data_IF_295296064731
#
_entry.id   IF_295296064731
#
_cell.length_a   1.000
_cell.length_b   1.000
_cell.length_c   1.000
_cell.angle_alpha   90.00
_cell.angle_beta   90.00
_cell.angle_gamma   90.00
#
_symmetry.space_group_name_H-M   'P 1'
#
loop_
_entity.id
_entity.type
_entity.pdbx_description
1 polymer ?
#
# COMPACT_ATOMS: atom_id res chain seq x y z
N UNK A 1 -18.80 2.09 12.72
CA UNK A 1 -19.93 2.82 11.84
C UNK A 1 -20.06 4.29 11.73
N UNK A 2 -19.92 5.24 12.73
CA UNK A 2 -19.92 6.46 12.75
C UNK A 2 -18.54 7.22 12.41
N UNK A 3 -17.51 6.73 12.19
CA UNK A 3 -16.23 7.24 12.22
C UNK A 3 -16.18 6.68 10.73
N UNK A 4 -16.16 5.80 9.94
CA UNK A 4 -15.93 5.27 8.40
C UNK A 4 -17.35 6.07 7.57
N UNK A 5 -18.39 6.60 8.35
CA UNK A 5 -19.42 7.56 7.81
C UNK A 5 -18.68 8.74 7.52
N UNK A 6 -18.55 9.31 9.13
CA UNK A 6 -17.62 11.03 8.54
C UNK A 6 -16.58 10.69 8.38
N UNK A 7 -15.41 9.77 7.86
CA UNK A 7 -14.43 9.53 6.95
C UNK A 7 -14.85 9.60 5.56
N UNK A 8 -15.68 9.25 5.18
CA UNK A 8 -16.83 8.73 3.61
C UNK A 8 -17.04 10.43 3.30
N UNK A 9 -17.80 11.32 4.06
CA UNK A 9 -18.31 12.56 4.16
C UNK A 9 -17.03 13.18 3.58
N UNK A 10 -16.48 13.28 4.04
CA UNK A 10 -15.09 14.29 4.73
C UNK A 10 -14.30 13.87 3.35
N UNK A 11 -13.79 13.33 2.91
CA UNK A 11 -13.21 12.70 1.74
C UNK A 11 -13.83 12.68 0.48
N UNK A 12 -15.21 12.98 0.38
CA UNK A 12 -16.08 13.44 -0.79
C UNK A 12 -16.31 14.79 -1.11
N UNK A 13 -16.25 15.87 0.48
CA UNK A 13 -16.58 16.85 -0.08
C UNK A 13 -15.35 17.45 -0.18
N UNK A 14 -13.52 16.86 0.29
CA UNK A 14 -12.43 17.07 -0.37
C UNK A 14 -12.13 17.28 -1.57
N UNK A 15 -12.60 15.82 -2.37
CA UNK A 15 -12.40 15.44 -3.68
C UNK A 15 -13.39 16.08 -4.74
N UNK A 16 -14.30 16.60 -4.30
CA UNK A 16 -15.37 17.41 -4.98
C UNK A 16 -14.92 19.02 -4.78
N UNK A 17 -13.78 19.51 -3.97
CA UNK A 17 -13.36 20.41 -4.05
C UNK A 17 -12.04 20.81 -4.63
N UNK A 18 -11.22 19.84 -4.84
CA UNK A 18 -10.09 19.77 -5.12
C UNK A 18 -9.80 19.55 -7.03
N UNK A 19 -9.24 20.44 -7.50
CA UNK A 19 -9.33 20.94 -8.86
C UNK A 19 -8.42 19.67 -9.54
N UNK A 20 -7.95 18.56 -8.30
CA UNK A 20 -6.40 17.80 -8.47
C UNK A 20 -6.65 16.84 -10.05
N UNK A 21 -5.84 17.65 -10.57
CA UNK A 21 -4.99 17.01 -11.83
C UNK A 21 -3.83 16.17 -11.25
N UNK A 22 -4.50 14.83 -11.44
CA UNK A 22 -3.36 13.86 -11.48
C UNK A 22 -2.17 14.53 -12.49
N UNK A 23 -1.34 14.16 -12.02
CA UNK A 23 -0.34 14.86 -13.07
C UNK A 23 -0.18 13.37 -14.04
N UNK A 24 -1.15 13.18 -15.32
CA UNK A 24 -1.28 11.89 -15.78
C UNK A 24 -0.27 11.58 -16.69
N UNK A 25 1.10 11.06 -16.37
CA UNK A 25 1.99 10.78 -16.80
C UNK A 25 1.56 9.67 -17.29
N UNK A 26 0.77 8.48 -16.01
CA UNK A 26 0.41 7.37 -16.36
C UNK A 26 -1.28 7.39 -17.02
N UNK A 27 -1.58 6.64 -18.11
CA UNK A 27 -3.11 6.61 -17.92
C UNK A 27 -3.54 5.98 -17.01
N UNK A 28 -4.09 6.71 -15.89
CA UNK A 28 -4.84 6.24 -14.83
C UNK A 28 -6.90 6.54 -14.90
N UNK A 29 -7.83 5.44 -14.50
CA UNK A 29 -8.93 5.62 -14.60
C UNK A 29 -9.46 4.86 -12.99
N UNK A 30 -10.70 4.85 -12.81
CA UNK A 30 -11.70 4.80 -11.69
C UNK A 30 -12.51 3.29 -12.10
N UNK A 31 -12.09 2.77 -11.47
CA UNK A 31 -13.06 1.28 -11.43
C UNK A 31 -14.33 1.12 -9.96
N UNK A 32 -15.27 0.61 -10.12
CA UNK A 32 -16.26 0.28 -9.23
C UNK A 32 -16.08 -1.11 -8.83
N UNK A 33 -15.96 -0.89 -7.40
CA UNK A 33 -15.55 -2.40 -6.51
C UNK A 33 -16.46 -2.21 -5.39
N UNK A 34 -16.39 -3.50 -4.51
CA UNK A 34 -17.32 -3.80 -3.50
C UNK A 34 -17.35 -3.21 -2.35
N UNK A 35 -16.32 -2.08 -2.21
CA UNK A 35 -15.48 -1.04 -0.68
C UNK A 35 -15.49 0.01 -1.60
N UNK A 36 -15.89 0.51 -2.69
CA UNK A 36 -15.97 2.08 -3.38
C UNK A 36 -15.30 2.18 -4.69
N UNK A 37 -15.23 3.29 -5.20
CA UNK A 37 -14.83 3.83 -6.70
C UNK A 37 -12.82 3.91 -6.65
N UNK A 38 -12.19 2.92 -6.93
CA UNK A 38 -10.58 2.64 -6.68
C UNK A 38 -9.99 3.37 -8.29
N UNK A 39 -9.20 3.87 -8.10
CA UNK A 39 -8.16 4.78 -8.95
C UNK A 39 -7.15 3.23 -9.28
N UNK A 40 -7.01 2.91 -10.76
CA UNK A 40 -5.90 2.51 -11.22
C UNK A 40 -5.08 3.36 -12.25
N UNK A 41 -3.79 2.24 -12.02
CA UNK A 41 -2.91 2.43 -13.78
C UNK A 41 -3.51 0.48 -14.02
N UNK A 42 -3.54 0.26 -15.04
CA UNK A 42 -3.48 -0.78 -15.85
C UNK A 42 -2.08 -0.76 -17.28
N UNK A 43 -1.31 -1.53 -17.13
CA UNK A 43 -0.30 -1.71 -18.64
C UNK A 43 -1.21 -2.20 -19.62
N UNK A 44 -2.01 -3.39 -19.24
CA UNK A 44 -2.93 -3.93 -20.34
C UNK A 44 -3.92 -2.69 -21.35
N UNK A 45 -3.60 -2.73 -22.09
CA UNK A 45 -5.04 -2.01 -23.13
C UNK A 45 -6.45 -2.94 -23.37
N UNK A 46 -6.16 -4.18 -23.33
CA UNK A 46 -7.19 -5.25 -23.07
C UNK A 46 -6.49 -6.33 -22.19
N UNK A 47 -7.94 -6.64 -22.12
CA UNK A 47 -7.98 -7.97 -21.47
C UNK A 47 -7.36 -9.60 -22.08
N UNK A 48 -6.42 -8.99 -22.52
CA UNK A 48 -6.08 -9.93 -23.92
C UNK A 48 -4.21 -10.82 -23.20
N UNK A 49 -3.61 -9.50 -22.39
CA UNK A 49 -2.59 -9.77 -22.13
C UNK A 49 -1.84 -11.05 -21.17
N UNK A 50 -0.87 -11.71 -22.07
CA UNK A 50 -0.72 -13.17 -21.89
C UNK A 50 0.58 -13.42 -20.55
N UNK A 51 0.70 -12.38 -20.86
CA UNK A 51 2.42 -11.69 -19.29
C UNK A 51 1.60 -12.44 -17.93
N UNK A 52 2.51 -12.80 -17.72
CA UNK A 52 1.61 -12.63 -15.46
C UNK A 52 1.41 -11.11 -15.08
N UNK A 53 0.35 -11.40 -14.20
CA UNK A 53 -0.21 -10.20 -13.47
C UNK A 53 0.56 -9.71 -12.12
N UNK A 54 1.42 -8.50 -12.30
CA UNK A 54 1.56 -8.10 -10.63
C UNK A 54 0.78 -7.23 -10.50
N UNK A 55 0.16 -7.00 -8.98
CA UNK A 55 -0.53 -5.76 -8.18
C UNK A 55 0.20 -5.17 -7.50
N UNK A 56 0.27 -4.30 -8.07
CA UNK A 56 1.11 -3.20 -6.54
C UNK A 56 0.00 -2.20 -5.82
N UNK A 57 0.72 -1.95 -4.45
CA UNK A 57 -0.57 -0.73 -3.74
C UNK A 57 0.49 -0.07 -3.34
N UNK A 58 0.65 1.06 -3.47
CA UNK A 58 1.10 2.35 -2.75
C UNK A 58 1.01 1.78 -1.43
N UNK A 59 2.37 1.96 -0.42
CA UNK A 59 2.05 2.49 1.30
C UNK A 59 1.71 3.48 1.26
N UNK A 60 0.63 3.87 2.48
CA UNK A 60 -0.08 5.21 2.74
C UNK A 60 1.30 5.94 3.66
N UNK A 61 1.80 7.21 3.17
CA UNK A 61 0.86 7.98 2.10
C UNK A 61 1.58 8.69 0.66
N UNK A 62 1.67 7.29 0.11
CA UNK A 62 2.26 7.50 -1.26
C UNK A 62 1.00 6.95 -2.55
N UNK A 63 1.19 6.97 -3.92
CA UNK A 63 0.34 7.11 -4.44
C UNK A 63 0.67 6.53 -5.45
N UNK A 64 -0.48 5.87 -6.84
CA UNK A 64 0.42 5.44 -8.13
C UNK A 64 1.89 6.36 -9.03
N UNK A 65 1.50 7.58 -8.38
CA UNK A 65 2.50 8.79 -9.47
C UNK A 65 3.73 8.06 -8.59
N UNK A 66 3.93 7.70 -7.17
CA UNK A 66 5.53 7.78 -6.70
C UNK A 66 6.01 6.04 -7.72
N UNK A 67 4.90 5.41 -8.56
CA UNK A 67 5.65 4.09 -8.74
C UNK A 67 5.90 3.97 -10.02
N UNK A 68 5.78 5.47 -10.25
CA UNK A 68 6.24 6.05 -12.19
C UNK A 68 7.70 4.68 -12.70
N UNK A 69 8.94 4.84 -11.83
CA UNK A 69 10.01 4.24 -12.46
C UNK A 69 9.78 2.65 -12.44
N UNK A 70 9.12 1.92 -11.45
CA UNK A 70 9.04 0.91 -10.72
C UNK A 70 8.38 0.07 -12.05
N UNK A 71 7.01 0.95 -12.27
CA UNK A 71 6.21 0.43 -13.49
C UNK A 71 6.75 0.22 -14.65
N UNK A 72 7.85 1.59 -15.40
CA UNK A 72 8.34 1.10 -16.51
C UNK A 72 9.28 0.04 -16.33
N UNK A 73 9.86 -0.02 -15.31
CA UNK A 73 10.62 -1.12 -15.24
C UNK A 73 9.81 -2.37 -15.20
N UNK A 74 8.88 -2.51 -14.73
CA UNK A 74 7.77 -3.95 -14.75
C UNK A 74 7.16 -4.34 -15.88
N UNK A 75 6.57 -3.30 -16.52
CA UNK A 75 5.71 -3.48 -17.72
C UNK A 75 6.39 -4.25 -18.97
N UNK A 76 7.64 -4.16 -18.89
CA UNK A 76 8.36 -5.29 -20.31
C UNK A 76 8.12 -6.11 -20.13
N UNK A 77 8.10 -6.96 -18.84
CA UNK A 77 8.04 -8.68 -18.49
C UNK A 77 6.88 -8.93 -18.01
N UNK A 78 5.59 -7.61 -17.37
CA UNK A 78 4.50 -7.98 -16.37
C UNK A 78 2.87 -7.62 -17.10
N UNK A 79 2.12 -8.10 -16.99
CA UNK A 79 1.15 -7.31 -16.86
C UNK A 79 1.01 -6.42 -15.57
N UNK A 80 1.21 -4.90 -15.26
CA UNK A 80 1.64 -4.21 -13.77
C UNK A 80 -0.37 -3.64 -13.88
N UNK A 81 -0.52 -3.82 -12.51
CA UNK A 81 -1.49 -3.14 -12.36
C UNK A 81 -1.09 -2.27 -11.37
N UNK A 82 -0.88 -1.04 -11.11
CA UNK A 82 -1.18 -0.17 -9.55
C UNK A 82 -2.82 0.53 -9.23
N UNK A 83 -2.80 0.24 -7.81
CA UNK A 83 -3.99 0.96 -7.42
C UNK A 83 -3.71 1.48 -6.41
N UNK A 84 -4.41 2.49 -5.93
CA UNK A 84 -4.61 3.25 -4.50
C UNK A 84 -5.65 2.64 -3.83
N UNK A 85 -5.62 1.98 -2.95
CA UNK A 85 -6.64 1.65 -1.68
C UNK A 85 -7.62 2.62 -1.45
N UNK A 86 -8.72 1.54 -1.16
CA UNK A 86 -10.12 2.86 -0.61
C UNK A 86 -9.70 3.44 0.16
N UNK A 87 -9.99 5.16 -0.10
CA UNK A 87 -9.93 6.33 0.88
C UNK A 87 -7.68 6.66 1.04
N UNK A 88 -7.19 6.30 -0.18
CA UNK A 88 -5.83 6.33 -0.29
C UNK A 88 -5.93 7.39 -1.38
N UNK A 89 -4.48 7.96 -1.60
CA UNK A 89 -4.08 8.88 -3.55
C UNK A 89 -5.79 9.67 -3.59
N UNK A 90 -6.23 8.85 -4.86
CA UNK A 90 -7.87 9.83 -5.46
C UNK A 90 -8.80 8.37 -5.57
N UNK A 91 -8.42 7.17 -4.52
CA UNK A 91 -9.67 6.35 -4.45
C UNK A 91 -10.60 6.52 -3.81
N UNK A 92 -12.06 6.08 -3.77
CA UNK A 92 -13.13 6.84 -2.57
C UNK A 92 -13.95 5.65 -2.35
N UNK A 93 -13.61 5.22 -0.58
CA UNK A 93 -14.22 4.12 0.01
C UNK A 93 -15.75 4.34 0.37
N UNK A 94 -16.26 3.37 0.29
CA UNK A 94 -17.62 3.22 1.15
C UNK A 94 -18.09 3.80 1.94
N UNK A 95 -19.08 4.16 2.43
CA UNK A 95 -19.38 5.05 3.95
C UNK A 95 -19.01 3.78 5.05
N UNK A 96 -19.38 2.41 4.55
CA UNK A 96 -18.74 1.86 5.91
C UNK A 96 -17.48 0.89 5.49
N UNK A 97 -16.65 1.68 5.09
CA UNK A 97 -15.03 1.38 4.88
C UNK A 97 -14.49 1.57 5.77
N UNK A 98 -14.30 0.68 6.76
CA UNK A 98 -13.87 0.94 7.70
C UNK A 98 -12.18 0.67 8.11
N UNK A 99 -11.23 0.24 6.75
CA UNK A 99 -9.97 -0.12 6.83
C UNK A 99 -9.53 -1.75 7.53
N UNK A 100 -10.55 -2.64 7.38
CA UNK A 100 -10.32 -3.78 8.15
C UNK A 100 -9.29 -4.57 7.30
N UNK A 101 -8.62 -5.67 7.80
CA UNK A 101 -8.68 -6.69 7.13
C UNK A 101 -9.07 -7.59 6.03
N UNK A 102 -10.56 -7.66 6.39
CA UNK A 102 -11.85 -8.31 5.29
C UNK A 102 -12.16 -7.37 4.00
N UNK A 103 -11.75 -6.19 4.03
CA UNK A 103 -12.44 -4.80 3.56
C UNK A 103 -11.35 -4.43 2.69
N UNK A 104 -9.90 -4.68 3.04
CA UNK A 104 -8.68 -4.27 2.30
C UNK A 104 -8.87 -5.78 1.58
N UNK A 105 -9.21 -6.39 1.86
CA UNK A 105 -9.07 -8.33 0.79
C UNK A 105 -9.78 -7.32 -0.27
N UNK A 106 -11.09 -7.57 0.43
CA UNK A 106 -12.14 -7.26 -0.88
C UNK A 106 -12.13 -5.85 -2.10
N UNK A 107 -11.37 -5.11 -1.32
CA UNK A 107 -10.99 -4.21 -2.66
C UNK A 107 -10.02 -4.77 -3.31
N UNK A 108 -8.73 -5.91 -3.05
CA UNK A 108 -7.75 -6.43 -3.70
C UNK A 108 -8.47 -7.46 -4.63
N UNK A 109 -9.08 -8.49 -4.23
CA UNK A 109 -10.38 -9.34 -5.07
C UNK A 109 -10.93 -8.35 -5.85
N UNK A 110 -12.01 -7.46 -5.52
CA UNK A 110 -12.65 -6.63 -6.54
C UNK A 110 -12.03 -5.81 -7.64
N UNK A 111 -10.61 -5.31 -7.57
CA UNK A 111 -9.50 -4.91 -8.20
C UNK A 111 -9.74 -5.85 -9.29
N UNK A 112 -9.41 -7.39 -8.50
CA UNK A 112 -9.33 -8.28 -9.76
C UNK A 112 -10.69 -8.84 -10.35
N UNK A 113 -11.51 -9.25 -10.08
CA UNK A 113 -12.87 -9.10 -10.81
C UNK A 113 -13.17 -8.44 -11.49
N UNK A 114 -12.86 -6.81 -11.41
CA UNK A 114 -13.15 -5.88 -12.26
C UNK A 114 -12.49 -5.99 -13.75
N UNK A 115 -11.27 -6.24 -13.42
CA UNK A 115 -9.88 -6.24 -14.33
C UNK A 115 -10.38 -8.01 -14.88
N UNK A 116 -10.75 -8.80 -14.83
CA UNK A 116 -11.14 -10.28 -14.77
C UNK A 116 -9.26 -11.15 -15.07
N UNK A 117 -9.05 -10.28 -13.59
CA UNK A 117 -7.67 -10.89 -13.42
C UNK A 117 -7.68 -12.25 -12.88
N UNK A 118 -7.48 -13.57 -13.15
CA UNK A 118 -7.67 -15.10 -12.53
C UNK A 118 -6.53 -14.79 -11.28
N UNK A 119 -5.22 -14.93 -11.53
CA UNK A 119 -4.17 -14.63 -10.61
C UNK A 119 -3.68 -14.06 -11.08
N UNK A 120 -2.95 -13.24 -9.57
CA UNK A 120 -1.63 -12.19 -9.30
C UNK A 120 -0.64 -12.70 -8.30
N UNK A 121 0.82 -11.87 -8.45
CA UNK A 121 1.47 -11.86 -7.87
C UNK A 121 0.75 -10.13 -6.89
N UNK A 122 0.87 -10.27 -5.49
CA UNK A 122 0.89 -9.35 -4.88
C UNK A 122 2.21 -8.42 -3.90
N UNK A 123 2.57 -7.17 -4.66
CA UNK A 123 3.24 -6.24 -4.56
C UNK A 123 3.17 -5.68 -3.34
N UNK A 124 3.21 -5.75 -2.05
CA UNK A 124 2.46 -4.28 -1.19
C UNK A 124 3.49 -3.58 -0.23
N UNK A 125 3.34 -2.68 0.22
CA UNK A 125 4.26 -2.08 0.64
C UNK A 125 3.08 -1.92 2.67
N UNK A 126 4.41 -1.88 3.52
CA UNK A 126 3.71 -1.63 4.86
C UNK A 126 2.89 -1.96 5.56
N UNK A 127 1.54 -1.48 5.77
CA UNK A 127 0.52 -1.61 6.32
C UNK A 127 -0.62 -2.01 5.38
N UNK A 128 -0.37 -2.15 4.00
CA UNK A 128 -1.32 -2.92 2.58
C UNK A 128 -0.68 -4.19 2.80
N UNK A 129 0.22 -4.14 3.32
CA UNK A 129 0.98 -5.87 3.58
C UNK A 129 -0.03 -6.48 4.08
N UNK A 130 -0.89 -6.42 4.77
CA UNK A 130 -1.70 -6.94 5.98
C UNK A 130 -3.02 -7.39 4.82
N UNK A 131 -3.49 -6.61 4.13
CA UNK A 131 -4.56 -6.72 3.50
C UNK A 131 -4.02 -7.79 1.96
N UNK A 132 -2.72 -7.60 1.67
CA UNK A 132 -2.29 -8.54 0.86
C UNK A 132 -2.30 -10.29 1.02
N UNK A 133 -1.89 -10.20 2.61
CA UNK A 133 -1.81 -11.29 3.39
C UNK A 133 -3.15 -11.84 3.71
N UNK A 134 -4.19 -10.94 4.05
CA UNK A 134 -5.81 -11.34 3.96
C UNK A 134 -6.48 -11.85 2.91
N UNK A 135 -6.21 -11.29 1.52
CA UNK A 135 -6.03 -11.57 0.37
C UNK A 135 -5.89 -12.86 -0.10
N UNK A 136 -4.67 -13.54 0.16
CA UNK A 136 -4.27 -14.52 -0.26
C UNK A 136 -4.32 -15.53 1.10
N UNK A 137 -5.07 -15.53 1.78
CA UNK A 137 -6.02 -16.31 3.25
C UNK A 137 -7.41 -16.57 2.73
N UNK A 138 -8.04 -15.57 1.91
CA UNK A 138 -9.55 -15.68 1.72
C UNK A 138 -9.70 -16.25 0.22
N UNK A 139 -8.75 -16.20 -0.62
CA UNK A 139 -8.62 -16.77 -1.83
C UNK A 139 -7.18 -17.27 -2.55
N UNK A 140 -6.41 -18.35 -1.64
CA UNK A 140 -5.03 -18.83 -1.95
C UNK A 140 -5.17 -19.23 -3.30
N UNK A 141 -6.07 -20.10 -3.93
CA UNK A 141 -5.63 -20.27 -4.95
C UNK A 141 -5.66 -19.16 -6.97
N UNK A 142 -6.01 -17.98 -6.21
CA UNK A 142 -5.61 -16.77 -7.03
C UNK A 142 -4.30 -15.99 -6.66
N UNK A 143 -3.88 -15.93 -5.54
CA UNK A 143 -2.75 -15.08 -5.36
C UNK A 143 -1.40 -16.06 -5.20
N UNK A 144 -1.07 -15.87 -6.23
CA UNK A 144 0.21 -16.61 -6.73
C UNK A 144 1.60 -16.84 -5.90
N UNK A 145 1.60 -15.23 -5.47
CA UNK A 145 2.86 -14.77 -4.16
C UNK A 145 2.78 -13.65 -4.08
N UNK A 146 3.40 -13.37 -2.97
CA UNK A 146 3.45 -11.94 -1.74
C UNK A 146 5.17 -11.93 -2.21
N UNK A 147 5.12 -10.69 -2.46
CA UNK A 147 6.53 -9.61 -1.86
C UNK A 147 5.92 -8.13 -1.80
N UNK A 148 6.44 -8.54 -0.47
CA UNK A 148 6.08 -7.05 0.93
C UNK A 148 7.23 -6.31 0.98
N UNK A 149 6.98 -4.89 1.14
CA UNK A 149 8.21 -4.40 1.75
C UNK A 149 7.35 -3.78 3.07
N UNK A 150 8.55 -3.73 3.87
CA UNK A 150 8.59 -3.56 5.26
C UNK A 150 6.85 -3.66 5.86
N UNK A 151 6.67 -4.99 5.46
CA UNK A 151 5.62 -5.57 6.38
C UNK A 151 5.67 -6.23 7.57
N UNK A 152 5.88 -6.12 9.28
CA UNK A 152 6.09 -6.92 10.17
C UNK A 152 4.96 -7.74 10.06
N UNK A 153 4.98 -8.35 11.91
CA UNK A 153 3.77 -9.39 12.05
C UNK A 153 3.07 -7.96 12.14
N UNK A 154 1.34 -8.68 12.32
CA UNK A 154 0.83 -7.49 13.18
C UNK A 154 0.79 -7.10 14.96
N UNK A 155 1.20 -8.32 15.63
CA UNK A 155 2.01 -7.80 16.60
C UNK A 155 2.88 -6.86 16.82
N UNK A 156 4.05 -6.91 15.54
CA UNK A 156 4.76 -5.93 15.73
C UNK A 156 4.50 -4.43 15.08
N UNK A 157 3.38 -4.53 14.17
CA UNK A 157 2.91 -3.31 13.57
C UNK A 157 1.88 -2.65 15.26
N UNK A 158 1.32 -3.62 15.80
CA UNK A 158 0.29 -2.96 16.70
C UNK A 158 1.70 -2.25 17.95
N UNK A 159 2.70 -2.69 17.91
CA UNK A 159 4.06 -2.09 18.76
C UNK A 159 4.34 -1.45 18.31
N UNK A 160 4.89 -1.04 16.86
CA UNK A 160 5.28 0.49 15.90
C UNK A 160 4.20 1.31 16.44
N UNK A 161 2.69 1.26 15.65
CA UNK A 161 1.59 1.78 16.28
C UNK A 161 1.62 3.04 17.46
N UNK A 162 1.98 2.06 18.46
CA UNK A 162 1.91 2.63 19.89
C UNK A 162 3.19 3.74 20.40
N UNK A 163 4.26 3.42 19.30
CA UNK A 163 5.05 4.41 19.40
C UNK A 163 5.52 5.29 18.74
N UNK A 164 5.25 5.09 17.73
CA UNK A 164 5.50 6.23 16.11
C UNK A 164 4.73 7.13 15.68
N UNK A 165 2.96 6.57 15.93
CA UNK A 165 1.80 7.38 15.73
C UNK A 165 1.42 7.94 16.71
N UNK A 166 1.53 9.42 16.78
CA UNK A 166 0.58 10.48 17.57
C UNK A 166 -0.94 9.62 18.03
N UNK A 167 -1.11 9.93 19.37
CA UNK A 167 -2.27 9.24 19.87
C UNK A 167 -3.61 9.97 19.19
N UNK A 168 -3.33 11.37 19.03
CA UNK A 168 -4.89 11.24 18.15
C UNK A 168 -5.19 11.11 17.15
N UNK A 169 -4.30 10.41 16.60
CA UNK A 169 -4.83 9.64 14.77
C UNK A 169 -5.05 8.47 15.46
N UNK A 170 -4.58 8.06 16.69
CA UNK A 170 -5.22 6.44 16.96
C UNK A 170 -7.25 6.33 17.90
N UNK A 171 -7.44 8.00 17.79
CA UNK A 171 -8.78 8.20 18.64
C UNK A 171 -9.94 8.30 17.12
N UNK A 172 -11.08 7.58 17.13
CA UNK A 172 -12.31 7.63 15.84
C UNK A 172 -12.53 9.46 16.67
N UNK A 173 -12.59 9.54 14.86
CA UNK A 173 -13.34 11.43 14.70
C UNK A 173 -11.58 12.24 14.55
N UNK A 174 -11.60 11.99 16.24
CA UNK A 174 -10.58 13.25 16.12
C UNK A 174 -9.44 12.79 15.45
N UNK A 175 -9.02 11.51 15.05
CA UNK A 175 -7.62 11.17 14.34
C UNK A 175 -7.62 11.89 12.70
N UNK A 176 -9.44 11.68 12.31
CA UNK A 176 -9.52 12.38 11.02
C UNK A 176 -9.20 13.92 11.20
N UNK A 177 -9.88 14.37 11.65
CA UNK A 177 -9.40 16.07 11.78
C UNK A 177 -7.95 16.32 12.23
N UNK A 178 -7.68 15.92 12.88
CA UNK A 178 -5.70 15.79 13.08
C UNK A 178 -5.25 15.78 11.82
N UNK A 179 -5.89 14.67 10.90
CA UNK A 179 -5.21 14.16 9.99
C UNK A 179 -5.13 15.35 8.79
N UNK A 180 -6.54 16.23 8.82
CA UNK A 180 -6.67 17.17 7.98
C UNK A 180 -6.46 18.45 8.55
N UNK A 181 -6.13 18.79 9.67
CA UNK A 181 -5.11 19.91 10.11
C UNK A 181 -3.54 19.74 10.26
N UNK A 182 -3.15 18.87 10.46
CA UNK A 182 -1.91 18.60 10.63
C UNK A 182 -1.55 17.93 9.21
N UNK A 183 -1.72 17.62 8.30
CA UNK A 183 -1.82 16.89 6.88
C UNK A 183 -0.30 17.30 6.35
N UNK A 184 0.02 18.91 6.19
CA UNK A 184 1.33 19.24 5.72
C UNK A 184 2.59 18.72 6.46
N UNK A 185 2.44 18.56 8.21
CA UNK A 185 3.40 18.32 9.19
C UNK A 185 3.41 16.51 9.02
N UNK A 186 2.58 16.08 9.00
CA UNK A 186 2.15 14.31 8.76
C UNK A 186 3.13 14.32 7.86
N UNK A 187 3.06 14.87 6.27
CA UNK A 187 4.03 13.90 5.39
C UNK A 187 5.17 14.74 5.36
N UNK A 188 5.36 15.86 5.82
CA UNK A 188 7.07 15.78 6.14
C UNK A 188 7.71 15.38 7.38
N UNK A 189 7.03 14.84 8.11
CA UNK A 189 7.49 14.39 9.29
C UNK A 189 7.50 12.76 8.93
N UNK A 190 7.06 12.25 8.16
CA UNK A 190 6.67 10.91 7.80
C UNK A 190 7.60 10.69 6.69
N UNK A 191 8.29 11.40 5.71
CA UNK A 191 9.22 11.23 4.83
C UNK A 191 10.70 11.26 5.52
N UNK A 192 10.70 12.36 6.51
CA UNK A 192 11.90 12.89 7.69
C UNK A 192 12.47 11.60 8.04
N UNK A 193 11.70 10.68 8.82
CA UNK A 193 11.74 9.69 9.46
C UNK A 193 11.53 7.96 8.49
N UNK A 194 11.00 8.17 7.30
CA UNK A 194 10.85 6.66 6.74
C UNK A 194 11.95 6.82 5.39
N UNK A 195 12.48 7.76 5.36
CA UNK A 195 13.34 7.83 4.01
C UNK A 195 14.88 8.35 4.83
N UNK A 196 16.07 7.76 4.00
CA UNK A 196 17.35 8.14 4.34
C UNK A 196 17.61 9.62 4.20
N UNK A 197 18.09 9.74 5.29
CA UNK A 197 18.86 11.33 5.24
C UNK A 197 19.53 12.11 4.01
N UNK A 198 20.10 11.25 3.19
CA UNK A 198 20.58 11.93 1.71
C UNK A 198 19.48 11.90 0.68
N UNK A 199 18.62 11.40 1.14
CA UNK A 199 17.32 11.27 -0.17
C UNK A 199 16.77 12.94 0.13
N UNK A 200 16.34 13.18 -1.42
CA UNK A 200 15.56 14.63 -1.20
C UNK A 200 13.81 14.08 -1.06
N UNK A 201 13.31 14.41 0.09
CA UNK A 201 11.99 14.01 0.23
C UNK A 201 10.75 14.95 -0.50
N UNK A 202 11.70 16.18 -1.14
CA UNK A 202 10.34 17.25 -1.44
C UNK A 202 9.41 16.64 -2.78
N UNK A 203 9.87 15.46 -3.83
CA UNK A 203 9.34 14.92 -4.59
C UNK A 203 7.85 14.19 -4.29
N UNK A 204 7.97 13.22 -3.33
CA UNK A 204 7.55 12.52 -2.30
C UNK A 204 5.96 13.31 -1.54
N UNK A 205 6.25 14.27 -1.24
CA UNK A 205 6.12 15.18 -0.40
C UNK A 205 4.83 16.04 -1.10
N UNK A 206 5.56 16.61 -2.27
CA UNK A 206 3.94 17.22 -3.28
C UNK A 206 3.26 16.09 -4.28
N UNK A 207 3.47 15.16 -4.44
CA UNK A 207 2.51 14.08 -5.03
C UNK A 207 1.76 13.78 -3.54
N UNK A 208 2.08 13.43 -2.20
CA UNK A 208 1.16 13.43 -1.21
C UNK A 208 0.26 14.67 -0.67
N UNK A 209 1.09 15.34 -0.79
CA UNK A 209 -0.16 16.85 -0.55
C UNK A 209 -1.19 17.28 -1.78
N UNK A 210 -0.98 16.69 -3.04
CA UNK A 210 -1.96 16.18 -3.68
C UNK A 210 -2.75 15.83 -3.36
N UNK A 211 -2.78 14.41 -2.86
CA UNK A 211 -3.84 13.65 -2.63
C UNK A 211 -4.18 13.74 -1.44
N UNK A 212 -3.72 14.25 -0.28
CA UNK A 212 -4.35 15.03 0.71
C UNK A 212 -4.77 16.06 0.51
N UNK A 213 -4.84 16.92 -0.14
CA UNK A 213 -5.86 18.00 -0.82
C UNK A 213 -7.04 17.48 -0.91
N UNK A 214 -7.21 16.06 -2.10
CA UNK A 214 -8.34 15.35 -2.43
C UNK A 214 -8.73 14.40 -1.18
N UNK A 215 -8.37 14.75 -0.15
CA UNK A 215 -9.09 13.72 1.25
C UNK A 215 -8.09 12.43 1.65
N UNK A 216 -7.26 12.26 1.13
CA UNK A 216 -6.47 10.91 1.53
C UNK A 216 -6.16 11.09 2.65
N UNK A 217 -6.05 12.27 3.61
CA UNK A 217 -5.49 12.77 4.93
C UNK A 217 -5.92 11.83 5.79
N UNK A 218 -7.39 11.64 5.76
CA UNK A 218 -8.23 11.02 6.72
C UNK A 218 -8.62 9.83 6.83
N UNK A 219 -7.47 8.79 6.03
CA UNK A 219 -7.51 7.33 5.58
C UNK A 219 -6.24 7.26 6.59
N UNK A 220 -5.10 8.05 6.72
CA UNK A 220 -4.01 7.89 7.88
C UNK A 220 -4.73 7.60 9.35
N UNK A 221 -5.94 8.04 9.61
CA UNK A 221 -6.11 8.05 10.75
C UNK A 221 -7.32 6.26 10.68
N UNK A 222 -7.86 6.41 9.84
CA UNK A 222 -8.98 5.21 9.43
C UNK A 222 -8.02 3.99 9.49
N UNK A 223 -7.04 3.71 8.54
CA UNK A 223 -5.92 2.48 8.93
C UNK A 223 -5.18 1.91 10.26
N UNK A 224 -5.09 3.02 11.05
CA UNK A 224 -4.11 2.63 12.24
C UNK A 224 -5.52 2.55 13.36
N UNK A 225 -6.59 2.97 13.06
CA UNK A 225 -7.58 2.51 13.78
C UNK A 225 -8.45 0.68 13.15
N UNK A 226 -8.16 0.79 11.96
CA UNK A 226 -9.15 -0.15 11.15
C UNK A 226 -8.07 -1.23 11.63
N UNK A 227 -6.71 -1.45 11.93
CA UNK A 227 -5.56 -2.71 11.88
C UNK A 227 -5.64 -2.57 13.64
N UNK A 228 -5.70 -1.82 14.31
CA UNK A 228 -5.97 -1.49 15.80
C UNK A 228 -7.48 -2.74 16.84
N UNK A 229 -8.02 -3.00 15.49
CA UNK A 229 -8.89 -3.73 16.26
C UNK A 229 -8.91 -4.98 15.57
N UNK A 230 -7.73 -5.51 14.95
CA UNK A 230 -7.90 -6.67 14.37
C UNK A 230 -6.96 -7.26 15.22
N UNK A 231 -7.59 -9.18 15.37
CA UNK A 231 -6.52 -9.98 16.31
C UNK A 231 -5.32 -10.27 16.01
N UNK A 232 -3.74 -10.01 16.40
CA UNK A 232 -2.66 -10.22 16.33
C UNK A 232 -3.12 -12.01 15.29
N UNK A 233 -3.49 -12.66 15.70
CA UNK A 233 -3.19 -14.32 15.38
C UNK A 233 -4.38 -14.18 14.08
N UNK A 234 -4.94 -13.23 13.89
CA UNK A 234 -5.68 -13.19 12.78
C UNK A 234 -4.65 -13.72 11.23
N UNK A 235 -3.58 -13.40 10.91
CA UNK A 235 -3.20 -13.40 9.50
C UNK A 235 -1.63 -14.15 9.77
N UNK A 236 -2.21 -15.35 10.84
CA UNK A 236 -0.83 -16.74 10.64
C UNK A 236 -1.58 -17.37 9.78
N UNK A 237 0.03 -18.04 9.38
CA UNK A 237 -0.34 -19.66 8.53
C UNK A 237 -0.60 -19.43 7.18
N UNK A 238 -0.19 -17.98 6.60
CA UNK A 238 0.12 -17.86 5.26
C UNK A 238 0.85 -18.80 4.60
N UNK A 239 0.24 -19.58 3.62
CA UNK A 239 0.95 -20.16 2.83
C UNK A 239 1.52 -20.32 1.38
N UNK A 240 1.24 -19.19 1.16
CA UNK A 240 1.36 -18.37 -0.16
C UNK A 240 2.89 -18.40 -0.26
N UNK A 241 3.54 -18.44 -1.33
CA UNK A 241 5.01 -18.25 -1.11
C UNK A 241 5.23 -16.53 -0.98
N UNK A 242 6.12 -16.51 -0.05
CA UNK A 242 6.22 -14.86 0.55
C UNK A 242 7.68 -14.07 0.30
N UNK A 243 7.99 -12.96 0.16
CA UNK A 243 9.33 -12.70 -0.22
C UNK A 243 8.97 -11.35 0.43
N UNK A 244 9.98 -10.67 1.34
CA UNK A 244 9.73 -9.68 2.61
C UNK A 244 11.18 -8.91 2.00
N UNK A 245 11.09 -7.98 1.59
CA UNK A 245 12.25 -6.51 1.41
C UNK A 245 12.27 -5.67 2.39
N UNK A 246 12.88 -5.33 2.90
CA UNK A 246 13.54 -4.97 4.24
C UNK A 246 14.71 -3.91 4.01
N UNK A 247 14.14 -2.52 4.26
CA UNK A 247 15.52 -1.36 3.86
C UNK A 247 15.54 -1.18 5.42
N UNK A 248 17.01 -1.44 5.84
CA UNK A 248 17.31 -1.52 6.61
C UNK A 248 17.91 -0.03 7.46
N UNK A 249 17.76 1.29 6.49
CA UNK A 249 17.82 2.61 7.18
C UNK A 249 16.67 3.29 7.05
N UNK A 250 15.29 2.23 7.72
CA UNK A 250 14.04 3.03 8.24
C UNK A 250 13.95 3.13 9.59
N UNK A 251 14.10 4.44 10.05
CA UNK A 251 14.48 4.98 11.21
C UNK A 251 13.12 4.51 12.07
N UNK A 252 11.90 4.62 11.14
CA UNK A 252 10.42 4.53 11.57
C UNK A 252 10.29 3.13 12.49
N UNK A 253 11.27 2.00 12.07
CA UNK A 253 10.94 0.86 11.68
C UNK A 253 11.92 0.34 12.66
N UNK A 254 13.10 1.09 13.12
CA UNK A 254 15.09 0.86 13.93
C UNK A 254 14.25 -0.11 15.21
N UNK A 255 13.22 -0.13 15.79
CA UNK A 255 12.49 -1.55 16.45
C UNK A 255 12.07 -2.40 15.82
N UNK A 256 11.68 -2.52 15.45
CA UNK A 256 10.73 -3.44 14.34
C UNK A 256 11.62 -4.45 14.25
N UNK A 257 11.28 -5.98 14.26
CA UNK A 257 12.57 -6.77 13.62
C UNK A 257 11.91 -7.36 12.37
N UNK A 258 12.76 -7.40 11.14
CA UNK A 258 11.63 -8.57 9.79
C UNK A 258 11.44 -9.57 9.87
N UNK A 259 11.77 -10.36 11.14
CA UNK A 259 11.79 -11.87 11.59
C UNK A 259 10.72 -12.06 11.91
N UNK A 260 9.90 -10.84 12.68
CA UNK A 260 8.59 -11.09 13.21
C UNK A 260 7.41 -11.44 12.25
N UNK A 261 7.75 -10.90 11.05
CA UNK A 261 6.71 -11.34 10.00
C UNK A 261 6.94 -12.89 10.13
N UNK A 262 7.55 -13.98 10.19
CA UNK A 262 7.83 -15.40 10.55
C UNK A 262 5.71 -15.49 11.11
N UNK A 263 5.50 -15.00 12.40
CA UNK A 263 4.67 -15.27 12.61
C UNK A 263 3.45 -15.22 11.45
N UNK A 264 3.44 -14.49 10.62
CA UNK A 264 2.35 -14.66 9.10
C UNK A 264 2.78 -15.98 8.75
N UNK A 265 3.90 -15.73 8.27
CA UNK A 265 4.36 -16.39 6.66
C UNK A 265 5.62 -17.41 7.24
N UNK A 266 5.70 -18.24 7.91
CA UNK A 266 6.81 -19.35 8.42
C UNK A 266 7.74 -19.56 7.53
N UNK A 267 7.19 -19.81 6.31
CA UNK A 267 8.25 -19.49 4.99
C UNK A 267 8.53 -18.72 4.25
N UNK A 268 8.55 -17.62 4.66
CA UNK A 268 9.05 -16.57 4.00
C UNK A 268 10.52 -15.81 3.86
N UNK A 269 10.35 -15.22 3.05
CA UNK A 269 12.32 -15.23 2.60
C UNK A 269 12.55 -14.12 2.92
N UNK A 270 13.21 -13.37 3.70
CA UNK A 270 13.64 -11.97 3.95
C UNK A 270 15.02 -11.59 3.10
N UNK A 271 14.90 -10.65 2.18
CA UNK A 271 15.53 -9.87 1.04
C UNK A 271 15.69 -8.08 2.45
N UNK A 272 16.91 -8.14 2.56
CA UNK A 272 17.26 -7.02 3.20
C UNK A 272 18.18 -6.22 2.21
N UNK A 273 17.54 -4.56 2.42
CA UNK A 273 18.16 -3.67 1.15
C UNK A 273 18.99 -2.52 2.49
N UNK A 274 20.25 -2.77 2.28
CA UNK A 274 21.19 -2.02 3.32
C UNK A 274 21.02 -0.98 3.40
N UNK A 275 20.80 0.17 2.49
CA UNK A 275 20.89 1.17 1.32
C UNK A 275 19.47 2.16 1.73
N UNK A 276 18.67 1.52 1.69
CA UNK A 276 17.50 1.96 2.07
C UNK A 276 16.44 2.10 2.78
N UNK A 277 15.54 2.51 2.70
CA UNK A 277 14.67 3.44 3.94
C UNK A 277 13.96 2.80 3.98
N UNK A 278 12.43 3.33 4.53
CA UNK A 278 10.92 2.48 4.60
C UNK A 278 10.52 2.21 3.02
N UNK A 279 10.57 2.58 2.16
CA UNK A 279 10.35 2.51 0.65
C UNK A 279 11.25 1.66 -0.11
N UNK A 280 11.76 0.64 -0.14
CA UNK A 280 12.71 -0.30 -1.07
C UNK A 280 12.30 -0.31 -2.29
N UNK A 281 11.49 -0.51 -2.70
CA UNK A 281 10.38 -0.22 -3.80
C UNK A 281 10.53 1.14 -4.75
N UNK A 282 10.38 2.07 -4.00
CA UNK A 282 10.91 3.48 -4.78
C UNK A 282 11.98 4.01 -4.59
N UNK A 283 12.70 3.46 -3.35
CA UNK A 283 13.98 4.31 -3.23
C UNK A 283 15.19 3.52 -3.98
N UNK A 284 15.41 2.07 -4.85
CA UNK A 284 15.76 1.67 -5.12
C UNK A 284 15.19 0.19 -6.05
N UNK A 285 13.99 1.20 -7.36
CA UNK A 285 13.24 0.51 -7.98
C UNK A 285 13.73 -0.52 -9.41
N UNK A 286 14.63 -0.44 -9.49
CA UNK A 286 15.73 -1.58 -10.40
C UNK A 286 15.84 -2.37 -9.62
N UNK A 287 16.43 -2.56 -8.54
CA UNK A 287 16.86 -4.06 -7.82
C UNK A 287 15.29 -4.43 -6.83
N UNK A 288 14.43 -3.66 -7.03
CA UNK A 288 13.13 -3.91 -6.30
C UNK A 288 12.34 -5.24 -7.82
N UNK A 289 12.64 -4.60 -8.75
CA UNK A 289 11.74 -4.96 -9.83
C UNK A 289 12.85 -6.49 -10.07
N UNK A 290 14.21 -6.67 -10.00
CA UNK A 290 14.85 -7.83 -9.66
C UNK A 290 14.36 -8.75 -9.14
N UNK A 291 14.37 -8.36 -7.66
CA UNK A 291 13.80 -9.16 -6.16
C UNK A 291 12.07 -9.82 -6.91
N UNK A 292 12.02 -8.75 -7.61
CA UNK A 292 10.33 -9.34 -7.77
C UNK A 292 9.75 -10.38 -9.10
N UNK A 293 10.90 -9.92 -10.04
CA UNK A 293 10.95 -10.90 -11.33
C UNK A 293 11.52 -12.19 -11.03
N UNK A 294 12.31 -12.35 -9.79
CA UNK A 294 13.21 -13.25 -9.71
C UNK A 294 11.64 -14.08 -8.32
N UNK A 295 11.50 -13.82 -7.71
CA UNK A 295 10.12 -13.93 -6.86
C UNK A 295 9.04 -14.70 -8.10
N UNK A 296 8.93 -14.32 -8.98
CA UNK A 296 7.88 -14.74 -10.09
C UNK A 296 8.53 -15.83 -10.91
N UNK A 297 10.03 -16.20 -10.72
CA UNK A 297 10.19 -17.02 -11.52
C UNK A 297 11.05 -16.59 -13.02
N UNK A 298 11.03 -15.26 -13.28
CA UNK A 298 11.59 -15.02 -14.38
C UNK A 298 12.76 -14.06 -14.56
N UNK A 299 13.63 -14.62 -15.62
CA UNK A 299 15.25 -13.65 -15.81
C UNK A 299 14.53 -12.75 -15.21
N UNK A 300 16.04 -12.04 -14.12
CA UNK A 300 16.29 -10.80 -14.19
C UNK A 300 16.54 -9.62 -15.45
N UNK A 301 16.05 -8.78 -15.81
CA UNK A 301 16.55 -7.57 -16.68
C UNK A 301 17.71 -7.55 -16.54
N UNK A 302 18.77 -8.16 -17.31
CA UNK A 302 20.07 -7.54 -17.55
C UNK A 302 19.89 -6.27 -17.83
N UNK A 303 20.64 -5.82 -16.82
CA UNK A 303 21.06 -4.31 -16.83
C UNK A 303 21.66 -3.58 -18.11
#
# INVERSE_FOLDING_TARGET
MLTSQVEHLLTRFSASQSSGNANDALATRNISTPVGSVRIYDSATDNRSTKPCVILVPDGPNVIEHYDALIALLTPHLRVVCFDMPGFGFSLPQSNYAHSLNQGAQAVLGVMDALKIDTATLAFSCANGFYALRAAQTAPQRITRLVLSQTPSLTAMHAWTSRVVPWPLRVPVLGQLAGWLFKRKAARSWYGIALPRSTDAAPYQEKTLNAFNSGACFCLAGVVQGLAREAPASLHGVTTPCTIVWGALDHSHKYTQPQSFIDCAPQADIVHFADCGHFPDLEQPARYAQVLLHAIGLPSATA
#
